data_IF_131749224086
#
_entry.id   IF_131749224086
#
_cell.length_a   1.000
_cell.length_b   1.000
_cell.length_c   1.000
_cell.angle_alpha   90.00
_cell.angle_beta   90.00
_cell.angle_gamma   90.00
#
_symmetry.space_group_name_H-M   'P 1'
#
loop_
_entity.id
_entity.type
_entity.pdbx_description
1 polymer ?
#
# COMPACT_ATOMS: atom_id res chain seq x y z
N UNK A 1 -6.86 37.62 18.81
CA UNK A 1 -5.79 36.64 18.41
C UNK A 1 -6.55 35.36 17.24
N UNK A 2 -6.46 36.14 15.97
CA UNK A 2 -7.44 35.34 14.53
C UNK A 2 -6.19 34.74 14.64
N UNK A 3 -6.23 33.18 14.42
CA UNK A 3 -5.16 32.23 13.83
C UNK A 3 -5.61 32.29 12.16
N UNK A 4 -4.38 33.31 11.53
CA UNK A 4 -5.04 32.84 10.19
C UNK A 4 -4.31 31.28 9.96
N UNK A 5 -6.08 30.66 9.61
CA UNK A 5 -6.17 29.20 8.94
C UNK A 5 -5.03 28.98 7.64
N UNK A 6 -4.00 28.03 7.39
CA UNK A 6 -2.87 27.89 6.25
C UNK A 6 -4.19 26.60 5.79
N UNK A 7 -5.58 27.02 5.00
CA UNK A 7 -6.63 25.91 5.11
C UNK A 7 -6.57 25.03 3.84
N UNK A 8 -6.08 25.46 2.39
CA UNK A 8 -5.13 24.08 1.51
C UNK A 8 -4.27 23.60 2.48
N UNK A 9 -2.76 23.81 2.87
CA UNK A 9 -1.68 23.23 3.25
C UNK A 9 -1.78 22.55 4.10
N UNK A 10 -2.76 22.84 5.36
CA UNK A 10 -2.88 22.25 6.22
C UNK A 10 -3.82 20.84 6.01
N UNK A 11 -4.85 20.86 4.91
CA UNK A 11 -5.20 19.78 4.49
C UNK A 11 -4.62 18.49 4.17
N UNK A 12 -3.84 18.76 3.14
CA UNK A 12 -2.66 18.00 2.53
C UNK A 12 -1.80 17.36 3.88
N UNK A 13 -1.24 18.01 4.65
CA UNK A 13 -1.11 17.97 5.61
C UNK A 13 -1.28 16.72 6.63
N UNK A 14 -2.52 16.96 7.12
CA UNK A 14 -3.42 15.79 7.49
C UNK A 14 -4.03 15.14 6.76
N UNK A 15 -4.08 14.85 5.56
CA UNK A 15 -4.18 13.79 4.66
C UNK A 15 -2.87 13.07 4.70
N UNK A 16 -2.13 13.33 4.50
CA UNK A 16 -0.82 13.08 4.36
C UNK A 16 -0.23 12.06 5.83
N UNK A 17 -0.34 12.45 6.97
CA UNK A 17 -0.34 12.07 8.12
C UNK A 17 -1.27 11.15 8.40
N UNK A 18 -2.47 11.47 8.21
CA UNK A 18 -3.37 9.87 8.16
C UNK A 18 -3.20 8.77 7.53
N UNK A 19 -2.55 9.32 6.36
CA UNK A 19 -2.28 7.98 5.19
C UNK A 19 -1.25 7.05 5.72
N UNK A 20 0.09 7.95 6.35
CA UNK A 20 1.04 7.78 6.91
C UNK A 20 0.89 6.35 7.79
N UNK A 21 -0.07 7.34 8.93
CA UNK A 21 -0.69 6.32 9.86
C UNK A 21 -1.36 5.13 9.76
N UNK A 22 -2.01 5.23 8.82
CA UNK A 22 -2.85 4.36 8.40
C UNK A 22 -2.20 2.71 7.44
N UNK A 23 -1.03 3.12 6.78
CA UNK A 23 -0.20 2.45 5.99
C UNK A 23 0.85 1.82 7.35
N UNK A 24 1.42 2.47 7.96
CA UNK A 24 2.44 2.04 8.49
C UNK A 24 1.96 1.74 9.87
N UNK A 25 1.42 2.12 10.64
CA UNK A 25 0.58 1.78 12.36
C UNK A 25 -0.96 1.20 12.27
N UNK A 26 -2.04 1.50 11.76
CA UNK A 26 -2.63 0.68 11.70
C UNK A 26 -3.15 -0.85 10.78
N UNK A 27 -2.21 -0.85 9.61
CA UNK A 27 -2.08 -1.71 9.22
C UNK A 27 -1.49 -3.64 10.03
N UNK A 28 -0.88 -3.54 11.13
CA UNK A 28 -0.30 -4.32 12.11
C UNK A 28 -1.67 -4.87 12.80
N UNK A 29 -2.67 -3.84 13.01
CA UNK A 29 -3.76 -4.29 13.43
C UNK A 29 -4.78 -4.82 12.69
N UNK A 30 -4.70 -5.43 11.60
CA UNK A 30 -5.26 -5.57 10.60
C UNK A 30 -5.57 -7.48 10.69
N UNK A 31 -6.15 -8.23 10.87
CA UNK A 31 -6.00 -9.76 10.81
C UNK A 31 -5.90 -10.08 9.25
N UNK A 32 -4.27 -10.63 9.64
CA UNK A 32 -3.71 -11.28 8.03
C UNK A 32 -3.98 -12.96 8.01
N UNK A 33 -4.91 -13.58 8.79
CA UNK A 33 -5.09 -14.88 9.11
C UNK A 33 -6.30 -15.52 9.75
N UNK A 34 -7.30 -16.01 8.57
CA UNK A 34 -7.46 -15.80 7.10
C UNK A 34 -7.55 -14.40 7.28
N UNK A 35 -7.27 -14.32 5.67
CA UNK A 35 -7.38 -12.51 5.52
C UNK A 35 -9.37 -12.98 4.60
N UNK A 36 -9.86 -11.80 3.98
CA UNK A 36 -11.20 -12.09 3.40
C UNK A 36 -11.24 -12.65 2.41
N UNK A 37 -9.73 -12.87 1.34
CA UNK A 37 -9.71 -13.31 0.49
C UNK A 37 -9.70 -15.30 0.40
N UNK A 38 -8.73 -15.29 1.61
CA UNK A 38 -8.36 -16.73 2.30
C UNK A 38 -9.77 -17.09 3.02
N UNK A 39 -10.28 -16.70 3.60
CA UNK A 39 -11.95 -17.03 3.77
C UNK A 39 -12.13 -17.41 2.89
N UNK A 40 -12.67 -16.64 2.03
CA UNK A 40 -13.49 -17.44 0.92
C UNK A 40 -12.89 -18.40 -0.12
N UNK A 41 -11.62 -19.06 -0.40
CA UNK A 41 -10.42 -19.35 -0.81
C UNK A 41 -10.74 -21.00 -0.29
N UNK A 42 -10.84 -21.08 0.81
CA UNK A 42 -10.48 -22.13 2.09
C UNK A 42 -11.67 -22.33 2.61
N UNK A 43 -12.91 -22.05 1.80
CA UNK A 43 -14.33 -22.88 2.33
C UNK A 43 -14.14 -24.07 1.57
N UNK A 44 -14.57 -25.25 2.13
CA UNK A 44 -14.73 -26.41 1.88
C UNK A 44 -13.47 -27.25 2.45
N UNK A 45 -12.31 -26.50 2.64
CA UNK A 45 -11.39 -27.54 3.42
C UNK A 45 -11.16 -26.46 4.65
N UNK A 46 -10.33 -27.60 5.71
CA UNK A 46 -9.73 -27.61 7.00
C UNK A 46 -8.19 -27.44 6.54
N UNK A 47 -7.60 -26.82 7.46
CA UNK A 47 -6.33 -26.46 7.30
C UNK A 47 -5.64 -26.84 9.01
N UNK A 48 -4.86 -28.25 8.43
CA UNK A 48 -4.15 -28.85 9.74
C UNK A 48 -2.96 -28.28 9.53
N UNK A 49 -2.72 -28.18 11.03
CA UNK A 49 -0.75 -27.81 11.16
C UNK A 49 0.03 -29.03 11.29
N UNK A 50 0.93 -29.68 10.30
CA UNK A 50 1.83 -30.53 10.38
C UNK A 50 2.86 -30.31 10.89
N UNK A 51 4.05 -31.00 11.03
CA UNK A 51 5.40 -30.46 10.87
C UNK A 51 6.32 -29.96 9.84
N UNK A 52 5.77 -29.77 8.86
CA UNK A 52 6.14 -29.42 7.54
C UNK A 52 5.16 -27.92 7.45
N UNK A 53 4.67 -27.31 8.05
CA UNK A 53 3.69 -25.76 7.75
C UNK A 53 2.11 -26.41 7.74
N UNK A 54 1.25 -25.71 7.40
CA UNK A 54 -0.22 -25.79 6.96
C UNK A 54 -0.22 -26.59 5.97
N UNK A 55 -1.12 -27.48 6.03
CA UNK A 55 -1.78 -28.39 4.83
C UNK A 55 -3.37 -28.42 4.85
N UNK A 56 -3.83 -27.95 3.32
CA UNK A 56 -5.36 -28.28 3.12
C UNK A 56 -5.52 -29.68 3.36
N UNK A 57 -6.89 -30.15 3.84
CA UNK A 57 -7.69 -31.26 3.93
C UNK A 57 -9.26 -30.80 3.29
N UNK A 58 -9.12 -31.28 2.36
CA UNK A 58 -10.81 -31.06 2.05
C UNK A 58 -10.80 -30.83 0.33
N UNK A 59 -12.19 -30.13 -0.09
CA UNK A 59 -12.33 -29.97 -1.41
C UNK A 59 -12.28 -28.08 -1.41
N UNK A 60 -11.19 -27.60 -1.94
CA UNK A 60 -11.50 -26.06 -1.64
C UNK A 60 -10.54 -25.11 -3.02
N UNK A 61 -10.68 -23.95 -3.43
CA UNK A 61 -10.02 -23.20 -4.32
C UNK A 61 -8.60 -23.27 -4.25
N UNK A 62 -8.32 -23.00 -2.32
CA UNK A 62 -6.87 -23.00 -2.37
C UNK A 62 -5.77 -23.62 -2.48
N UNK A 63 -6.25 -25.33 -2.51
CA UNK A 63 -5.45 -25.97 -2.84
C UNK A 63 -4.87 -26.33 -4.38
N UNK A 64 -5.00 -25.70 -5.21
CA UNK A 64 -4.63 -25.14 -6.64
C UNK A 64 -3.50 -23.89 -6.66
N UNK A 65 -3.56 -23.47 -5.34
CA UNK A 65 -2.75 -22.19 -5.18
C UNK A 65 -1.00 -22.68 -5.80
N UNK A 66 -0.57 -21.59 -6.69
CA UNK A 66 0.69 -22.30 -7.22
C UNK A 66 1.52 -21.00 -6.59
N UNK A 67 2.55 -21.35 -6.66
CA UNK A 67 4.04 -20.00 -6.32
C UNK A 67 3.71 -19.24 -7.26
N UNK A 68 3.68 -18.06 -7.00
CA UNK A 68 3.65 -16.65 -8.22
C UNK A 68 5.17 -16.59 -8.70
N UNK A 69 5.08 -16.03 -9.88
CA UNK A 69 6.82 -15.58 -10.09
C UNK A 69 7.60 -14.78 -9.49
N UNK A 70 6.23 -13.61 -8.49
CA UNK A 70 7.01 -12.60 -8.04
C UNK A 70 7.24 -13.06 -6.19
N UNK A 71 6.73 -13.78 -6.13
CA UNK A 71 6.96 -14.96 -4.45
C UNK A 71 8.17 -14.32 -4.29
N UNK A 72 9.79 -14.41 -4.93
CA UNK A 72 10.79 -14.63 -4.83
C UNK A 72 11.30 -12.78 -4.73
N UNK A 73 10.14 -11.63 -4.67
CA UNK A 73 10.09 -10.56 -4.50
C UNK A 73 10.57 -9.94 -2.92
N UNK A 74 11.11 -9.03 -3.36
CA UNK A 74 11.69 -8.17 -1.96
C UNK A 74 10.64 -7.22 -1.22
N UNK A 75 9.60 -7.54 -1.89
CA UNK A 75 8.11 -6.62 -1.62
C UNK A 75 7.29 -7.73 -2.01
N UNK A 76 7.26 -9.50 -1.73
CA UNK A 76 6.38 -9.96 -1.63
C UNK A 76 5.67 -10.19 -0.48
N UNK A 77 4.06 -10.43 -0.38
CA UNK A 77 3.96 -10.88 0.89
C UNK A 77 3.40 -9.60 1.55
N UNK A 78 3.93 -8.16 1.37
CA UNK A 78 3.62 -7.06 1.87
C UNK A 78 5.04 -7.00 2.83
N UNK A 79 6.06 -7.77 2.73
CA UNK A 79 6.88 -7.93 3.72
C UNK A 79 8.70 -7.28 3.00
N UNK A 80 9.48 -6.40 3.85
CA UNK A 80 10.71 -5.84 3.58
C UNK A 80 12.31 -7.12 3.19
N UNK A 81 12.27 -7.80 2.11
CA UNK A 81 13.10 -9.04 1.87
C UNK A 81 12.72 -9.97 2.69
N UNK A 82 11.93 -10.71 2.83
CA UNK A 82 10.90 -11.96 3.64
C UNK A 82 11.27 -11.70 5.24
N UNK A 83 11.27 -10.52 5.27
CA UNK A 83 11.15 -10.33 7.25
C UNK A 83 10.03 -10.22 7.92
N UNK A 84 9.68 -10.86 8.43
CA UNK A 84 8.03 -11.23 9.05
C UNK A 84 8.32 -9.11 9.86
N UNK A 85 6.53 -9.10 10.23
CA UNK A 85 6.94 -8.23 10.59
C UNK A 85 6.79 -6.35 9.87
N UNK A 86 7.39 -6.74 8.77
CA UNK A 86 7.66 -5.12 8.11
C UNK A 86 7.05 -4.84 6.81
N UNK A 87 4.86 -5.46 7.20
CA UNK A 87 3.95 -5.21 6.55
C UNK A 87 3.99 -3.26 6.21
N UNK A 88 3.92 -2.67 7.35
CA UNK A 88 3.67 -0.96 7.57
C UNK A 88 4.88 -0.70 7.19
N UNK A 89 6.10 -0.78 7.30
CA UNK A 89 7.18 -0.83 6.12
C UNK A 89 7.00 -0.11 4.86
N UNK A 90 6.38 -1.55 4.16
CA UNK A 90 6.27 -1.79 3.14
C UNK A 90 5.32 -0.74 2.58
N UNK A 91 4.18 -1.02 3.64
CA UNK A 91 3.13 0.64 3.53
C UNK A 91 3.76 1.42 3.18
N UNK A 92 4.42 2.36 4.13
CA UNK A 92 5.00 3.76 3.77
C UNK A 92 5.51 3.77 2.53
N UNK A 93 6.80 2.41 2.04
CA UNK A 93 7.32 2.76 1.08
C UNK A 93 6.56 2.95 -0.49
N UNK A 94 5.33 2.26 -0.48
CA UNK A 94 4.52 2.41 -1.31
C UNK A 94 3.73 3.88 -1.41
N UNK A 95 3.24 4.25 -0.37
CA UNK A 95 3.34 5.66 -0.16
C UNK A 95 3.94 6.84 -1.07
N UNK A 96 5.27 6.68 -0.04
CA UNK A 96 6.19 7.62 -0.33
C UNK A 96 6.70 7.49 -2.27
N UNK A 97 6.40 6.44 -2.94
CA UNK A 97 6.57 6.05 -4.27
C UNK A 97 5.50 6.53 -4.82
N UNK A 98 4.26 6.49 -4.42
CA UNK A 98 2.87 7.16 -5.45
C UNK A 98 3.20 8.51 -4.90
N UNK A 99 3.22 8.88 -4.07
CA UNK A 99 3.64 10.69 -4.06
C UNK A 99 4.71 11.07 -4.95
N UNK A 100 5.83 10.26 -5.16
CA UNK A 100 6.97 10.56 -5.61
C UNK A 100 6.47 10.73 -7.35
N UNK A 101 5.68 9.94 -7.67
CA UNK A 101 5.56 9.61 -9.02
C UNK A 101 4.01 10.42 -9.59
N UNK A 102 3.09 10.47 -8.90
CA UNK A 102 1.97 11.24 -9.10
C UNK A 102 2.47 12.22 -9.13
N UNK A 103 3.08 12.69 -7.71
CA UNK A 103 3.42 14.45 -7.65
C UNK A 103 4.31 15.38 -8.74
N UNK A 104 5.65 14.42 -9.08
CA UNK A 104 6.51 14.50 -10.42
C UNK A 104 5.21 14.55 -11.67
N UNK A 105 4.51 13.14 -12.32
CA UNK A 105 4.14 13.08 -13.35
C UNK A 105 2.75 14.53 -13.13
N UNK A 106 2.21 14.58 -12.36
CA UNK A 106 1.43 16.18 -12.29
C UNK A 106 2.02 17.68 -12.45
N UNK A 107 3.21 17.73 -11.67
CA UNK A 107 4.32 18.45 -12.22
C UNK A 107 4.16 19.03 -13.44
N UNK A 108 5.22 18.22 -13.89
CA UNK A 108 5.67 18.10 -15.70
C UNK A 108 3.95 18.90 -16.07
N UNK A 109 3.20 17.81 -15.99
CA UNK A 109 2.03 18.19 -16.92
C UNK A 109 1.85 19.81 -16.36
N UNK A 110 1.38 19.97 -15.49
CA UNK A 110 1.65 21.22 -15.11
C UNK A 110 2.12 22.23 -15.39
N UNK A 111 3.89 22.23 -15.55
CA UNK A 111 4.69 23.24 -15.99
C UNK A 111 4.82 23.01 -17.77
N UNK A 112 4.29 22.35 -18.44
CA UNK A 112 3.90 22.23 -19.83
C UNK A 112 2.92 23.43 -20.18
N UNK A 113 1.71 23.32 -19.68
CA UNK A 113 1.04 24.50 -19.69
C UNK A 113 1.10 25.94 -19.28
N UNK A 114 2.35 26.37 -18.10
CA UNK A 114 2.98 27.07 -18.17
C UNK A 114 3.75 28.11 -19.60
N UNK A 115 3.04 28.71 -20.36
CA UNK A 115 3.05 29.17 -21.81
C UNK A 115 3.96 31.03 -20.98
N UNK A 116 5.07 31.28 -21.41
CA UNK A 116 5.64 32.48 -21.38
C UNK A 116 4.24 33.54 -21.09
N UNK A 117 4.30 34.28 -20.19
CA UNK A 117 3.21 35.94 -20.83
C UNK A 117 4.61 36.81 -21.60
N UNK A 118 4.53 36.88 -23.05
CA UNK A 118 4.89 37.90 -23.79
C UNK A 118 4.54 39.20 -23.07
N UNK A 119 5.21 39.94 -22.56
CA UNK A 119 5.36 41.19 -22.30
C UNK A 119 5.64 42.06 -23.64
N UNK A 120 4.15 42.00 -24.31
CA UNK A 120 3.52 42.65 -25.37
C UNK A 120 3.96 44.38 -24.53
N UNK A 121 5.10 45.09 -25.16
CA UNK A 121 5.62 46.35 -24.41
C UNK A 121 4.67 47.30 -25.32
N UNK A 122 4.88 48.54 -24.56
CA UNK A 122 4.73 50.24 -25.13
C UNK A 122 3.96 50.10 -26.07
#
# INVERSE_FOLDING_TARGET
>A
MTATTPRGRWFWIACAVLTLLIAGGVSYVASSSPDGLDSATLQGCEVVETAGGEELTGECIAQHADEHALAGSPLADYAIGGRDGTGGLAGILGVVVTVVIAGGAFWLIARSRAKPKSSAGD
#
